data_IF_282564848294
#
_entry.id   IF_282564848294
#
_cell.length_a   1.000
_cell.length_b   1.000
_cell.length_c   1.000
_cell.angle_alpha   90.00
_cell.angle_beta   90.00
_cell.angle_gamma   90.00
#
_symmetry.space_group_name_H-M   'P 1'
#
loop_
_entity.id
_entity.type
_entity.pdbx_description
1 polymer ?
#
# COMPACT_ATOMS: atom_id res chain seq x y z
N UNK A 1 -3.88 4.73 12.89
CA UNK A 1 -4.13 4.63 11.48
C UNK A 1 -4.66 3.30 10.92
N UNK A 2 -3.64 2.31 10.64
CA UNK A 2 -4.14 0.88 10.63
C UNK A 2 -5.08 0.34 10.85
N UNK A 3 -5.44 0.26 12.02
CA UNK A 3 -6.79 -0.14 12.49
C UNK A 3 -7.88 0.65 12.60
N UNK A 4 -7.76 2.07 12.74
CA UNK A 4 -8.33 2.82 11.89
C UNK A 4 -9.08 2.59 10.82
N UNK A 5 -8.05 2.04 9.71
CA UNK A 5 -8.76 2.25 8.18
C UNK A 5 -9.33 1.19 8.23
N UNK A 6 -8.90 0.46 8.92
CA UNK A 6 -9.37 -1.28 9.02
C UNK A 6 -10.93 -0.99 9.74
N UNK A 7 -11.43 -0.43 10.56
CA UNK A 7 -12.64 -0.32 11.59
C UNK A 7 -13.43 0.62 10.38
N UNK A 8 -12.85 1.96 9.65
CA UNK A 8 -13.77 2.48 8.44
C UNK A 8 -14.08 1.35 7.31
N UNK A 9 -13.32 0.67 7.12
CA UNK A 9 -14.04 -0.56 5.80
C UNK A 9 -15.21 -1.06 6.73
N UNK A 10 -14.68 -1.81 7.67
CA UNK A 10 -15.85 -3.05 8.62
C UNK A 10 -16.90 -2.04 8.47
N UNK A 11 -16.90 -0.82 9.11
CA UNK A 11 -18.65 -0.03 9.09
C UNK A 11 -18.69 0.34 7.75
N UNK A 12 -18.30 0.42 6.28
CA UNK A 12 -18.59 0.72 5.28
C UNK A 12 -18.98 -0.86 4.76
N UNK A 13 -18.66 -2.10 4.74
CA UNK A 13 -18.68 -3.24 4.22
C UNK A 13 -20.13 -3.76 5.39
N UNK A 14 -20.75 -2.74 6.29
CA UNK A 14 -21.85 -3.45 7.45
C UNK A 14 -21.28 -4.63 8.32
N UNK A 15 -20.07 -5.29 8.56
CA UNK A 15 -20.01 -5.76 9.11
C UNK A 15 -19.92 -5.35 10.82
N UNK A 16 -21.23 -6.24 11.73
CA UNK A 16 -21.06 -6.33 12.83
C UNK A 16 -19.95 -6.14 13.94
N UNK A 17 -19.18 -5.34 14.17
CA UNK A 17 -17.86 -5.72 14.83
C UNK A 17 -18.74 -5.86 16.36
N UNK A 18 -18.32 -6.59 17.19
CA UNK A 18 -18.40 -6.55 18.81
C UNK A 18 -18.01 -5.45 19.56
N UNK A 19 -18.97 -5.12 20.27
CA UNK A 19 -17.97 -3.93 20.76
C UNK A 19 -16.72 -3.69 21.64
N UNK A 20 -16.11 -4.51 22.30
CA UNK A 20 -14.98 -4.99 22.70
C UNK A 20 -13.88 -4.99 21.04
N UNK A 21 -14.07 -4.77 20.07
CA UNK A 21 -12.96 -4.33 19.29
C UNK A 21 -12.45 -3.19 19.14
N UNK A 22 -11.59 -3.02 19.93
CA UNK A 22 -10.50 -1.53 19.62
C UNK A 22 -9.20 -1.81 19.66
N UNK A 23 -8.69 -0.32 19.28
CA UNK A 23 -7.14 -0.90 18.93
C UNK A 23 -6.50 -1.36 19.61
N UNK A 24 -6.76 -1.30 20.81
CA UNK A 24 -5.84 -1.98 22.54
C UNK A 24 -6.23 -3.57 22.14
N UNK A 25 -7.16 -3.74 22.14
CA UNK A 25 -7.72 -5.31 22.00
C UNK A 25 -7.26 -6.41 21.18
N UNK A 26 -6.91 -5.51 19.47
CA UNK A 26 -6.38 -5.80 18.65
C UNK A 26 -4.50 -5.82 19.04
N UNK A 27 -4.00 -5.04 19.37
CA UNK A 27 -2.58 -5.09 19.93
C UNK A 27 -2.19 -6.04 20.78
N UNK A 28 -3.31 -6.27 22.24
CA UNK A 28 -2.58 -7.13 22.63
C UNK A 28 -2.94 -8.66 21.51
N UNK A 29 -4.08 -8.73 21.08
CA UNK A 29 -3.79 -10.09 20.37
C UNK A 29 -2.74 -10.35 19.76
N UNK A 30 -2.30 -9.44 18.70
CA UNK A 30 -1.03 -9.08 17.72
C UNK A 30 0.13 -9.51 18.61
N UNK A 31 0.50 -8.96 19.81
CA UNK A 31 1.43 -9.03 20.61
C UNK A 31 1.71 -10.49 21.70
N UNK A 32 0.45 -11.07 22.14
CA UNK A 32 0.39 -12.39 22.54
C UNK A 32 1.00 -13.22 21.50
N UNK A 33 0.39 -13.55 20.07
CA UNK A 33 0.49 -13.64 18.67
C UNK A 33 1.90 -13.88 18.76
N UNK A 34 2.55 -13.01 18.61
CA UNK A 34 4.10 -12.77 18.66
C UNK A 34 4.95 -13.62 19.41
N UNK A 35 4.42 -13.42 21.02
CA UNK A 35 4.95 -14.06 21.58
C UNK A 35 5.21 -15.08 21.69
N UNK A 36 3.60 -16.42 21.52
CA UNK A 36 3.37 -17.40 21.41
C UNK A 36 4.52 -18.67 20.47
N UNK A 37 4.65 -17.64 19.19
CA UNK A 37 5.42 -17.77 17.83
C UNK A 37 7.30 -17.29 18.20
N UNK A 38 7.55 -16.89 19.21
CA UNK A 38 8.73 -16.80 19.45
C UNK A 38 9.49 -15.65 19.03
N UNK A 39 8.72 -14.45 18.53
CA UNK A 39 8.62 -13.46 17.48
C UNK A 39 9.36 -12.46 18.72
N UNK A 40 10.74 -12.29 18.76
CA UNK A 40 11.06 -11.37 19.89
C UNK A 40 11.86 -10.03 19.36
N UNK A 41 11.86 -10.16 17.90
CA UNK A 41 12.74 -8.18 17.69
C UNK A 41 11.12 -7.93 16.78
N UNK A 42 11.51 -8.25 15.61
CA UNK A 42 10.61 -7.24 14.36
C UNK A 42 9.66 -8.58 13.85
N UNK A 43 8.23 -8.11 13.99
CA UNK A 43 7.14 -8.93 13.46
C UNK A 43 6.00 -8.45 12.33
N UNK A 44 5.90 -9.11 11.62
CA UNK A 44 4.36 -8.19 10.25
C UNK A 44 3.37 -9.51 11.24
N UNK A 45 2.17 -8.62 11.56
CA UNK A 45 1.21 -8.97 11.92
C UNK A 45 0.00 -8.94 10.77
N UNK A 46 -1.02 -9.87 10.05
CA UNK A 46 -1.85 -9.35 9.32
C UNK A 46 -3.06 -9.47 10.04
N UNK A 47 -3.92 -8.86 10.32
CA UNK A 47 -5.20 -8.60 10.58
C UNK A 47 -6.42 -8.41 9.61
N UNK A 48 -7.39 -9.75 9.61
CA UNK A 48 -8.04 -10.28 8.62
C UNK A 48 -9.57 -9.96 9.04
N UNK A 49 -10.62 -8.92 9.08
CA UNK A 49 -11.85 -9.04 9.61
C UNK A 49 -12.87 -9.81 8.64
N UNK A 50 -13.46 -10.11 8.54
CA UNK A 50 -15.06 -11.12 7.60
C UNK A 50 -16.08 -11.22 8.28
N UNK A 51 -17.25 -11.10 7.80
CA UNK A 51 -18.17 -11.88 8.12
C UNK A 51 -18.53 -13.27 8.59
N UNK A 52 -18.81 -13.73 9.60
CA UNK A 52 -19.14 -15.21 10.04
C UNK A 52 -20.03 -15.83 8.58
N UNK A 53 -19.43 -16.97 8.65
CA UNK A 53 -20.69 -17.73 7.63
C UNK A 53 -22.07 -17.62 7.25
N UNK A 54 -22.05 -18.43 6.05
CA UNK A 54 -23.49 -18.82 5.74
C UNK A 54 -24.12 -17.50 4.88
N UNK A 55 -24.60 -18.24 3.68
CA UNK A 55 -25.45 -17.51 2.82
C UNK A 55 -24.71 -17.51 1.86
N UNK A 56 -24.51 -17.47 0.35
CA UNK A 56 -23.95 -16.86 -1.00
C UNK A 56 -24.10 -15.45 -1.47
N UNK A 57 -24.52 -15.32 -2.02
CA UNK A 57 -24.98 -13.70 -2.11
C UNK A 57 -25.96 -12.76 -1.31
N UNK A 58 -26.14 -13.76 0.09
CA UNK A 58 -27.29 -12.80 0.85
C UNK A 58 -26.70 -13.31 2.14
N UNK A 59 -25.85 -12.97 2.83
CA UNK A 59 -25.07 -13.46 3.85
C UNK A 59 -26.54 -13.66 5.15
N UNK A 60 -26.58 -14.52 5.87
CA UNK A 60 -27.04 -14.97 6.91
C UNK A 60 -27.15 -14.60 8.26
N UNK A 61 -25.85 -13.21 7.91
CA UNK A 61 -25.38 -12.99 9.54
C UNK A 61 -24.43 -11.97 9.17
N UNK A 62 -24.59 -10.78 9.61
CA UNK A 62 -23.70 -9.58 9.49
C UNK A 62 -22.58 -9.70 10.66
N UNK A 63 -22.62 -10.63 11.93
CA UNK A 63 -21.40 -10.53 12.90
C UNK A 63 -19.99 -10.48 11.70
N UNK A 64 -19.42 -10.06 12.06
CA UNK A 64 -17.62 -9.81 12.39
C UNK A 64 -16.99 -11.04 13.12
N UNK A 65 -16.36 -11.74 12.71
CA UNK A 65 -15.13 -12.41 12.98
C UNK A 65 -13.60 -11.67 12.56
N UNK A 66 -12.45 -12.61 12.57
CA UNK A 66 -11.04 -12.34 12.35
C UNK A 66 -10.28 -13.49 12.72
N UNK A 67 -9.74 -13.08 11.66
CA UNK A 67 -8.06 -14.06 11.42
C UNK A 67 -6.62 -13.03 11.76
N UNK A 68 -5.50 -13.35 12.94
CA UNK A 68 -4.18 -12.55 13.09
C UNK A 68 -3.32 -13.61 12.28
N UNK A 69 -2.97 -13.18 11.30
CA UNK A 69 -1.89 -14.54 10.89
C UNK A 69 0.17 -13.73 11.18
N UNK A 70 1.08 -14.39 11.00
CA UNK A 70 2.08 -13.18 12.06
C UNK A 70 3.29 -14.17 11.18
N UNK A 71 4.40 -13.13 11.21
CA UNK A 71 5.31 -13.83 10.78
C UNK A 71 6.92 -13.01 11.37
N UNK A 72 8.05 -13.36 11.06
CA UNK A 72 9.56 -12.70 11.46
C UNK A 72 9.94 -12.05 10.56
N UNK A 73 9.87 -10.74 10.83
CA UNK A 73 10.40 -9.81 9.71
C UNK A 73 11.98 -9.22 10.02
N UNK A 74 12.81 -9.50 9.10
CA UNK A 74 14.07 -9.60 9.56
C UNK A 74 14.83 -8.44 9.40
N UNK A 75 14.30 -7.35 9.07
CA UNK A 75 14.46 -5.55 8.25
C UNK A 75 14.29 -4.64 10.00
N UNK A 76 15.06 -3.95 10.51
CA UNK A 76 14.65 -3.07 11.51
C UNK A 76 14.71 -1.99 10.66
N UNK A 77 13.54 -0.78 10.64
CA UNK A 77 13.00 -0.13 10.29
C UNK A 77 12.88 -0.02 8.63
N UNK A 78 12.95 0.69 7.77
CA UNK A 78 12.68 0.55 6.62
C UNK A 78 13.89 1.29 5.96
N UNK A 79 14.76 -0.13 5.32
CA UNK A 79 15.78 0.41 4.64
C UNK A 79 15.81 0.31 2.83
N UNK A 80 16.16 1.48 2.53
CA UNK A 80 15.69 1.52 1.40
C UNK A 80 16.13 0.90 0.11
N UNK A 81 16.29 0.15 -0.94
CA UNK A 81 15.91 -0.64 -1.94
C UNK A 81 17.78 -0.39 -2.73
N UNK A 82 18.83 -1.09 -2.39
CA UNK A 82 20.15 -0.81 -2.99
C UNK A 82 20.24 -0.94 -4.37
N UNK A 83 19.46 -1.55 -4.94
CA UNK A 83 18.68 -1.43 -6.27
C UNK A 83 17.29 -1.15 -6.92
N UNK A 84 17.30 0.10 -7.63
CA UNK A 84 16.01 0.43 -8.08
C UNK A 84 15.33 -0.92 -8.89
N UNK A 85 14.21 -0.37 -8.96
CA UNK A 85 13.08 -1.35 -9.03
C UNK A 85 13.26 -1.57 -10.71
N UNK A 86 12.28 -2.61 -11.37
CA UNK A 86 12.46 -2.77 -12.85
C UNK A 86 10.75 -2.75 -12.45
N UNK A 87 10.02 -1.67 -12.87
CA UNK A 87 8.80 -1.70 -13.29
C UNK A 87 8.14 -1.90 -14.43
N UNK A 88 6.71 -2.99 -14.78
CA UNK A 88 5.96 -1.80 -16.09
C UNK A 88 4.38 -1.63 -15.77
N UNK A 89 3.34 -1.82 -16.64
CA UNK A 89 2.03 -1.88 -16.41
C UNK A 89 1.40 -3.04 -17.27
N UNK A 90 0.61 -3.35 -15.90
CA UNK A 90 0.09 -4.09 -16.31
C UNK A 90 -1.53 -4.05 -16.89
N UNK A 91 -2.33 -4.52 -17.95
CA UNK A 91 -3.20 -4.06 -19.04
C UNK A 91 -4.19 -4.74 -19.20
N UNK A 92 -4.17 -6.39 -18.36
CA UNK A 92 -5.05 -7.34 -18.53
C UNK A 92 -6.42 -7.16 -17.86
N UNK A 93 -6.29 -6.27 -17.09
CA UNK A 93 -7.19 -5.84 -15.82
C UNK A 93 -7.07 -4.61 -15.61
N UNK A 94 -8.44 -4.03 -15.46
CA UNK A 94 -8.29 -2.86 -14.85
C UNK A 94 -8.74 -2.29 -13.33
N UNK A 95 -8.16 -1.94 -12.39
CA UNK A 95 -9.15 -1.72 -11.38
C UNK A 95 -9.80 -0.81 -11.38
N UNK A 96 -11.06 -1.09 -10.57
CA UNK A 96 -12.17 -0.27 -10.54
C UNK A 96 -12.26 0.96 -9.94
N UNK A 97 -12.66 1.73 -10.12
CA UNK A 97 -12.65 3.24 -9.19
C UNK A 97 -13.93 3.13 -9.06
N UNK A 98 -14.29 3.30 -7.84
CA UNK A 98 -15.50 3.59 -7.20
C UNK A 98 -15.21 3.12 -5.35
N UNK A 99 -16.34 3.77 -5.00
CA UNK A 99 -16.45 3.97 -3.19
C UNK A 99 -15.58 3.27 -2.57
N UNK A 100 -15.53 2.10 -2.67
CA UNK A 100 -14.94 0.62 -2.00
C UNK A 100 -13.48 0.43 -2.35
N UNK A 101 -12.67 1.51 -3.67
CA UNK A 101 -11.71 1.31 -4.02
C UNK A 101 -10.28 1.43 -3.03
N UNK A 102 -10.54 2.54 -2.52
CA UNK A 102 -9.88 3.29 -1.16
C UNK A 102 -9.67 1.76 -0.41
N UNK A 103 -10.40 0.99 0.24
CA UNK A 103 -10.46 0.24 1.36
C UNK A 103 -9.35 -0.74 1.01
N UNK A 104 -8.58 -1.40 1.87
CA UNK A 104 -7.53 -2.47 1.51
C UNK A 104 -8.48 -3.37 1.70
N UNK A 105 -9.07 -4.42 1.03
CA UNK A 105 -10.74 -5.60 1.06
C UNK A 105 -9.61 -7.10 0.42
N UNK A 106 -9.96 -8.01 0.91
CA UNK A 106 -10.05 -9.20 -0.14
C UNK A 106 -10.21 -9.20 -1.58
N UNK A 107 -11.00 -8.16 -2.19
CA UNK A 107 -10.51 -8.04 -3.38
C UNK A 107 -9.62 -7.95 -4.48
N UNK A 108 -8.61 -9.05 -4.49
CA UNK A 108 -7.49 -9.03 -4.65
C UNK A 108 -6.92 -9.48 -6.29
N UNK A 109 -8.03 -9.51 -6.85
CA UNK A 109 -7.93 -10.46 -8.32
C UNK A 109 -7.09 -10.05 -8.88
N UNK A 110 -6.98 -8.66 -9.30
CA UNK A 110 -6.21 -7.70 -10.14
C UNK A 110 -5.07 -7.72 -9.53
N UNK A 111 -4.95 -7.93 -8.49
CA UNK A 111 -3.13 -7.72 -7.80
C UNK A 111 -2.76 -9.20 -7.87
N UNK A 112 -3.61 -9.85 -7.36
CA UNK A 112 -2.78 -11.62 -8.38
C UNK A 112 -2.03 -11.44 -9.75
N UNK A 113 -3.17 -11.29 -10.69
CA UNK A 113 -3.05 -11.25 -11.97
C UNK A 113 -1.60 -10.44 -12.07
N UNK A 114 -1.71 -9.78 -11.67
CA UNK A 114 -0.70 -8.21 -12.05
C UNK A 114 0.83 -8.58 -11.37
N UNK A 115 0.72 -9.85 -10.46
CA UNK A 115 1.87 -10.58 -9.59
C UNK A 115 2.21 -11.62 -10.28
N UNK A 116 1.39 -12.41 -11.20
CA UNK A 116 1.57 -13.42 -11.97
C UNK A 116 2.24 -12.80 -13.62
N UNK A 117 1.72 -11.76 -14.34
CA UNK A 117 2.48 -10.79 -14.88
C UNK A 117 3.72 -10.43 -14.57
N UNK A 118 3.52 -9.54 -13.61
CA UNK A 118 5.34 -9.42 -13.16
C UNK A 118 6.49 -10.16 -12.76
N UNK A 119 5.91 -11.77 -12.79
CA UNK A 119 6.69 -12.78 -12.75
C UNK A 119 7.17 -13.37 -14.12
N UNK A 120 6.10 -13.51 -14.92
CA UNK A 120 6.13 -13.98 -16.67
C UNK A 120 7.27 -12.95 -17.03
N UNK A 121 7.60 -11.23 -16.90
CA UNK A 121 7.78 -10.28 -17.98
C UNK A 121 9.50 -10.25 -16.85
N UNK A 122 9.73 -10.45 -15.56
CA UNK A 122 10.84 -10.93 -15.26
C UNK A 122 11.16 -9.31 -14.77
N UNK A 123 9.81 -8.77 -13.68
CA UNK A 123 9.84 -7.06 -13.07
C UNK A 123 9.67 -7.63 -11.40
N UNK A 124 10.41 -6.46 -11.29
CA UNK A 124 10.02 -6.34 -9.46
C UNK A 124 9.14 -6.04 -9.44
N UNK A 125 8.49 -5.05 -9.47
CA UNK A 125 6.80 -4.64 -9.25
C UNK A 125 5.94 -4.46 -10.67
N UNK A 126 4.60 -3.73 -10.65
CA UNK A 126 3.79 -3.48 -11.66
C UNK A 126 2.53 -2.38 -11.31
N UNK A 127 2.53 -1.21 -11.96
CA UNK A 127 1.23 -0.57 -11.95
C UNK A 127 0.32 -1.01 -12.13
N UNK A 128 -1.05 -0.45 -11.99
CA UNK A 128 -2.11 -1.00 -12.17
C UNK A 128 -2.98 0.47 -12.67
N UNK A 129 -3.41 0.47 -13.96
CA UNK A 129 -4.64 1.10 -14.30
C UNK A 129 -5.85 1.20 -14.28
N UNK A 130 -6.28 2.15 -13.78
CA UNK A 130 -7.82 2.23 -13.96
C UNK A 130 -8.56 2.45 -14.97
N UNK A 131 -9.85 2.51 -15.37
CA UNK A 131 -11.09 2.53 -16.84
C UNK A 131 -10.98 4.07 -17.32
N UNK A 132 -9.95 4.80 -17.23
CA UNK A 132 -9.50 5.71 -17.41
C UNK A 132 -8.16 5.50 -17.92
N UNK A 133 -7.51 4.98 -18.07
CA UNK A 133 -6.01 4.67 -18.33
C UNK A 133 -5.37 5.56 -17.56
N UNK A 134 -4.96 5.69 -16.02
CA UNK A 134 -4.16 6.65 -15.69
C UNK A 134 -4.21 5.47 -14.09
N UNK A 135 -2.53 5.84 -13.50
CA UNK A 135 -2.20 4.85 -12.73
C UNK A 135 -3.08 5.10 -11.61
N UNK A 136 -3.96 4.13 -11.03
CA UNK A 136 -4.04 4.28 -9.85
C UNK A 136 -3.07 3.72 -8.92
N UNK A 137 -2.06 2.64 -8.82
CA UNK A 137 -1.13 1.82 -7.41
C UNK A 137 -0.20 0.66 -8.25
N UNK A 138 0.50 0.52 -7.47
CA UNK A 138 1.51 -0.47 -7.53
C UNK A 138 0.90 -1.67 -7.23
N UNK A 139 1.14 -3.41 -7.09
CA UNK A 139 0.81 -4.37 -6.69
C UNK A 139 0.38 -4.55 -5.26
N UNK A 140 1.25 -3.85 -4.75
CA UNK A 140 1.10 -3.93 -2.65
C UNK A 140 1.43 -2.03 -2.51
N UNK A 141 1.81 -1.58 -3.44
CA UNK A 141 2.13 0.22 -2.86
C UNK A 141 1.57 1.16 -3.60
N UNK A 142 1.70 2.61 -2.93
CA UNK A 142 1.00 3.69 -3.49
C UNK A 142 2.21 4.24 -4.81
N UNK A 143 1.73 4.98 -5.53
CA UNK A 143 2.75 5.24 -6.57
C UNK A 143 3.08 6.75 -6.16
N UNK A 144 4.40 7.29 -6.13
CA UNK A 144 4.44 8.58 -6.55
C UNK A 144 5.73 8.49 -7.68
N UNK A 145 5.47 9.98 -8.28
CA UNK A 145 6.44 10.51 -8.93
C UNK A 145 7.17 11.62 -9.23
N UNK A 146 8.30 12.34 -9.69
CA UNK A 146 8.87 13.51 -9.29
C UNK A 146 8.91 13.98 -10.63
N UNK A 147 8.74 15.12 -10.87
CA UNK A 147 8.53 15.99 -11.89
C UNK A 147 8.74 17.33 -11.71
N UNK A 148 9.76 18.09 -12.61
CA UNK A 148 10.11 19.67 -12.34
C UNK A 148 10.35 19.77 -10.97
N UNK A 149 11.03 19.21 -9.70
CA UNK A 149 11.04 19.07 -8.12
C UNK A 149 10.00 19.21 -7.43
N UNK A 150 8.89 18.61 -8.27
CA UNK A 150 7.36 18.69 -7.53
C UNK A 150 7.05 17.03 -7.59
N UNK A 151 6.80 16.61 -5.88
CA UNK A 151 6.13 14.94 -6.31
C UNK A 151 4.84 15.47 -6.33
N UNK A 152 4.74 13.88 -6.83
CA UNK A 152 3.19 14.00 -7.45
C UNK A 152 2.51 12.22 -7.42
N UNK A 153 1.41 12.20 -6.56
CA UNK A 153 0.81 11.10 -6.42
C UNK A 153 -0.86 10.80 -6.48
N UNK A 154 -1.09 9.98 -7.42
CA UNK A 154 -2.38 9.85 -7.92
C UNK A 154 -3.89 9.66 -6.41
N UNK A 155 -4.56 11.13 -6.87
CA UNK A 155 -5.26 10.92 -5.34
C UNK A 155 -6.36 9.78 -5.37
N UNK A 156 -6.60 9.53 -4.30
CA UNK A 156 -7.97 8.44 -3.92
C UNK A 156 -8.93 8.54 -4.85
N UNK A 157 -9.58 9.50 -5.40
CA UNK A 157 -10.55 9.81 -6.51
C UNK A 157 -9.98 8.96 -8.06
N UNK A 158 -8.62 8.39 -8.09
CA UNK A 158 -8.16 7.49 -9.09
C UNK A 158 -8.41 5.68 -8.60
N UNK A 159 -9.20 5.61 -7.56
CA UNK A 159 -9.18 4.46 -7.09
C UNK A 159 -8.12 3.76 -6.13
N UNK A 160 -6.81 4.59 -5.96
CA UNK A 160 -5.72 3.66 -5.01
C UNK A 160 -6.11 3.46 -3.90
N UNK A 161 -5.78 2.60 -3.11
CA UNK A 161 -5.97 2.30 -1.60
C UNK A 161 -5.35 3.12 -0.59
N UNK A 162 -6.16 3.65 0.12
CA UNK A 162 -5.81 4.55 1.02
C UNK A 162 -4.83 3.79 1.91
N UNK A 163 -3.83 4.00 1.33
CA UNK A 163 -2.04 3.17 2.28
C UNK A 163 -1.41 4.27 3.20
N UNK A 164 -1.34 3.98 4.49
CA UNK A 164 -1.00 4.18 5.75
C UNK A 164 0.46 4.71 5.55
N UNK A 165 1.11 4.19 4.78
CA UNK A 165 2.83 4.99 4.29
C UNK A 165 2.54 6.30 3.18
N UNK A 166 1.61 5.66 2.64
CA UNK A 166 1.38 6.72 1.64
C UNK A 166 0.81 8.47 2.34
N UNK A 167 -0.28 8.17 3.33
CA UNK A 167 -0.46 9.55 4.57
C UNK A 167 0.40 9.69 5.07
N UNK A 168 1.70 8.83 5.45
CA UNK A 168 3.05 9.33 6.03
C UNK A 168 3.95 9.96 5.55
N UNK A 169 4.24 9.70 4.26
CA UNK A 169 4.81 10.58 3.25
C UNK A 169 4.50 11.57 2.98
N UNK A 170 3.18 11.92 2.78
CA UNK A 170 2.65 13.41 2.19
C UNK A 170 2.61 13.94 3.39
N UNK A 171 2.35 13.66 5.22
CA UNK A 171 2.80 14.25 6.19
C UNK A 171 4.31 14.91 6.12
N UNK A 172 5.20 13.78 5.93
CA UNK A 172 6.62 13.95 5.76
C UNK A 172 6.75 15.30 5.00
N UNK A 173 6.29 15.11 3.80
CA UNK A 173 6.48 16.31 2.47
C UNK A 173 6.21 17.47 3.22
N UNK A 174 4.59 17.85 3.56
CA UNK A 174 4.12 18.93 4.27
C UNK A 174 4.96 19.53 5.55
N UNK A 175 5.48 18.59 6.81
CA UNK A 175 6.31 18.87 7.63
C UNK A 175 7.83 19.83 6.99
N UNK A 176 8.70 19.00 6.24
CA UNK A 176 9.67 19.48 5.34
C UNK A 176 9.39 20.46 4.36
N UNK A 177 8.04 20.84 3.97
CA UNK A 177 7.79 22.00 2.72
C UNK A 177 8.39 21.22 1.50
N UNK A 178 8.56 20.11 1.38
CA UNK A 178 8.92 19.22 -0.17
C UNK A 178 7.59 19.86 -0.72
N UNK A 179 7.58 20.06 -1.92
CA UNK A 179 6.72 20.23 -2.71
C UNK A 179 5.61 19.08 -3.59
N UNK A 180 4.81 18.90 -3.03
CA UNK A 180 4.08 18.02 -3.67
C UNK A 180 2.47 18.34 -4.29
N UNK A 181 1.42 17.44 -5.06
CA UNK A 181 0.32 17.46 -4.94
C UNK A 181 -0.10 16.38 -5.50
N UNK A 182 -1.67 15.65 -5.03
CA UNK A 182 -2.23 14.63 -5.34
C UNK A 182 -2.71 15.21 -6.86
N UNK A 183 -2.17 14.55 -8.29
CA UNK A 183 -2.79 14.83 -9.34
C UNK A 183 -2.84 13.52 -9.91
N UNK A 184 -3.93 12.92 -10.96
CA UNK A 184 -3.68 11.93 -11.89
C UNK A 184 -2.67 11.85 -12.87
N UNK A 185 -2.19 10.70 -12.91
CA UNK A 185 -1.15 10.68 -13.91
C UNK A 185 -1.19 9.56 -14.75
N UNK A 186 -0.97 9.88 -15.83
CA UNK A 186 -1.09 9.72 -17.11
C UNK A 186 -0.06 8.99 -17.48
N UNK A 187 0.07 7.93 -18.87
CA UNK A 187 1.12 6.91 -18.73
C UNK A 187 2.57 7.55 -19.45
N UNK A 188 1.91 9.02 -19.89
CA UNK A 188 3.13 9.68 -20.58
C UNK A 188 3.65 10.72 -19.36
N UNK A 189 3.16 10.46 -18.53
CA UNK A 189 3.94 11.10 -17.29
C UNK A 189 4.97 10.48 -16.51
N UNK A 190 4.97 8.93 -16.57
CA UNK A 190 6.15 8.03 -16.11
C UNK A 190 6.80 8.31 -17.01
N UNK A 191 6.81 8.59 -18.51
CA UNK A 191 8.17 8.89 -19.12
C UNK A 191 8.58 10.17 -19.00
N UNK A 192 7.88 11.41 -18.52
CA UNK A 192 8.61 12.59 -18.57
C UNK A 192 8.72 12.59 -16.80
N UNK A 193 8.59 12.04 -16.39
CA UNK A 193 9.31 11.49 -14.68
C UNK A 193 10.48 12.29 -14.89
N UNK A 194 11.19 12.47 -13.60
CA UNK A 194 12.61 12.53 -13.29
C UNK A 194 13.09 11.56 -12.35
N UNK A 195 12.12 11.16 -11.57
CA UNK A 195 12.22 9.90 -10.20
C UNK A 195 10.86 9.30 -10.23
N UNK A 196 10.92 8.18 -10.25
CA UNK A 196 9.82 7.42 -9.57
C UNK A 196 9.86 6.43 -8.52
N UNK A 197 8.85 6.38 -7.31
CA UNK A 197 9.10 5.36 -6.11
C UNK A 197 7.83 5.39 -5.98
N UNK A 198 8.24 4.07 -4.70
CA UNK A 198 6.75 3.84 -4.35
C UNK A 198 6.71 3.08 -2.81
N UNK A 199 5.26 3.27 -2.02
CA UNK A 199 5.38 3.04 -0.84
C UNK A 199 4.49 2.34 -0.13
N UNK A 200 4.84 1.34 0.90
CA UNK A 200 4.25 0.19 1.99
C UNK A 200 4.52 0.24 3.01
N UNK A 201 3.65 -0.04 3.83
CA UNK A 201 3.78 -0.40 5.32
C UNK A 201 5.23 -1.41 5.78
N UNK A 202 5.27 -2.54 4.99
CA UNK A 202 6.23 -2.93 5.20
C UNK A 202 7.38 -3.02 5.11
N UNK A 203 7.81 -2.43 3.65
CA UNK A 203 9.08 -1.74 3.20
C UNK A 203 9.62 -0.45 2.87
N UNK A 204 8.79 0.65 3.16
CA UNK A 204 8.80 2.14 3.59
C UNK A 204 8.93 2.89 1.79
N UNK A 205 9.60 3.08 1.96
CA UNK A 205 9.95 3.77 0.17
C UNK A 205 10.86 2.51 -0.46
N UNK A 206 10.45 2.90 -1.73
CA UNK A 206 11.62 2.19 -2.56
C UNK A 206 11.59 2.80 -3.91
N UNK A 207 12.19 2.92 -4.16
CA UNK A 207 12.61 3.89 -5.05
C UNK A 207 12.89 2.76 -6.99
N UNK A 208 12.68 2.96 -7.80
CA UNK A 208 12.59 2.76 -9.17
C UNK A 208 13.70 3.33 -10.00
N UNK A 209 14.20 2.37 -10.91
CA UNK A 209 15.50 2.55 -11.85
C UNK A 209 15.05 2.19 -13.10
N UNK A 210 14.07 1.62 -13.60
CA UNK A 210 13.78 1.55 -14.72
C UNK A 210 12.32 1.34 -14.51
N UNK A 211 11.39 2.41 -15.94
CA UNK A 211 10.01 1.67 -16.73
C UNK A 211 10.35 1.54 -17.61
N UNK A 212 10.48 0.26 -19.00
CA UNK A 212 10.40 -0.29 -20.03
C UNK A 212 12.07 0.67 -20.32
N UNK A 213 12.02 1.42 -21.40
CA UNK A 213 13.20 1.89 -21.63
C UNK A 213 13.99 3.35 -21.41
N UNK A 214 12.91 4.01 -20.71
CA UNK A 214 13.00 4.88 -19.64
C UNK A 214 14.03 4.15 -17.79
N UNK A 215 15.03 5.17 -17.87
CA UNK A 215 15.89 5.01 -16.23
C UNK A 215 15.94 6.10 -15.80
N UNK A 216 16.09 6.29 -14.75
CA UNK A 216 15.81 6.68 -13.42
C UNK A 216 16.59 7.18 -12.54
N UNK A 217 17.49 7.62 -11.72
CA UNK A 217 18.08 7.69 -10.87
C UNK A 217 17.35 8.21 -9.38
N UNK A 218 18.02 8.08 -8.16
CA UNK A 218 17.86 8.16 -6.83
C UNK A 218 17.77 9.61 -6.34
N UNK A 219 16.73 9.98 -6.15
CA UNK A 219 16.66 11.25 -5.80
C UNK A 219 16.34 11.71 -4.22
N UNK A 220 14.87 12.50 -4.69
CA UNK A 220 13.81 12.64 -3.74
C UNK A 220 13.62 11.70 -2.42
N UNK A 221 13.32 10.13 -3.31
CA UNK A 221 12.57 8.97 -2.80
C UNK A 221 14.27 8.65 -1.22
N UNK A 222 15.15 9.20 -1.84
CA UNK A 222 16.32 8.69 -0.78
C UNK A 222 16.13 9.34 0.48
N UNK A 223 15.64 11.24 0.65
CA UNK A 223 15.54 11.70 1.44
C UNK A 223 14.18 11.56 2.19
N UNK A 224 13.20 11.04 1.43
CA UNK A 224 12.22 10.48 1.91
C UNK A 224 11.85 9.11 3.15
N UNK A 225 12.92 8.42 2.57
CA UNK A 225 13.45 7.52 3.11
C UNK A 225 13.86 7.68 4.66
N UNK A 226 15.20 8.49 4.65
CA UNK A 226 15.88 9.13 5.79
C UNK A 226 15.03 9.81 6.48
N UNK A 227 14.27 10.36 6.35
CA UNK A 227 12.76 11.05 7.12
C UNK A 227 12.21 10.13 7.54
N UNK A 228 11.37 9.27 7.38
CA UNK A 228 10.51 8.31 7.33
C UNK A 228 11.27 7.32 8.58
N UNK A 229 12.55 6.87 8.16
CA UNK A 229 13.39 6.16 9.31
C UNK A 229 13.54 6.94 10.85
N UNK A 230 13.75 8.24 10.54
CA UNK A 230 14.07 8.88 11.66
C UNK A 230 12.52 9.26 12.67
N UNK A 231 12.01 9.06 11.87
CA UNK A 231 10.60 9.39 12.36
C UNK A 231 9.74 8.34 13.25
N UNK A 232 10.35 6.83 12.90
CA UNK A 232 9.98 5.54 13.32
C UNK A 232 11.14 4.93 14.50
N UNK A 233 12.05 5.62 14.45
CA UNK A 233 13.68 5.58 15.53
C UNK A 233 13.00 6.36 16.85
N UNK A 234 12.40 7.49 16.80
CA UNK A 234 11.91 8.37 17.72
C UNK A 234 10.85 8.02 18.87
#
# INVERSE_FOLDING_TARGET
QHIERLFNGVEFLKIKAPKNWNPDFFKQRIMNLFEKNKITKNGRARLSIFRTDGGLYSPRSSKGDFVIECEEYANEGFPLNKKGLKIDIFTDMEKSTNVYSNFKTNNSLVYVLASIYKKDNDLDDCLIINSKNRVAEAISSNLFIVKNDQVITPPLSEGCVAGVMRTEILDIMNEHKIPHQENPVVLEDLFKADEIFMTDSIKGVRWVNAYKVKRFELGIAEKLSQLLNKRVSA
#
